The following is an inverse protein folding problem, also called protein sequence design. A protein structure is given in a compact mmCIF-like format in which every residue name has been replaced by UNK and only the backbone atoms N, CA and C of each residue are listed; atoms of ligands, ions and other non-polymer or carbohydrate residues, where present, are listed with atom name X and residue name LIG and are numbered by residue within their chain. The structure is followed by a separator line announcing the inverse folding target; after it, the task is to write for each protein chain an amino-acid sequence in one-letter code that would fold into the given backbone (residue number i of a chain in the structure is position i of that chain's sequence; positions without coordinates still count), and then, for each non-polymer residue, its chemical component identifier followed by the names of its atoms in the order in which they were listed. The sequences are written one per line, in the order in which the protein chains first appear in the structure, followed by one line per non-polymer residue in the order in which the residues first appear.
data_IF_589357282876
#
_entry.id   IF_589357282876
#
_cell.length_a   1.000
_cell.length_b   1.000
_cell.length_c   1.000
_cell.angle_alpha   90.00
_cell.angle_beta   90.00
_cell.angle_gamma   90.00
#
_symmetry.space_group_name_H-M   'P 1'
#
loop_
_entity.id
_entity.type
_entity.pdbx_description
1 polymer ?
#
# COMPACT_ATOMS: atom_id res chain seq x y z
N UNK A 1 33.04 -5.56 -21.00
CA UNK A 1 32.16 -4.54 -21.62
C UNK A 1 32.00 -3.79 -20.17
N UNK A 2 32.87 -2.27 -20.52
CA UNK A 2 32.70 -1.49 -18.86
C UNK A 2 30.73 -1.32 -19.11
N UNK A 3 30.56 -1.60 -17.94
CA UNK A 3 29.06 -0.90 -17.52
C UNK A 3 28.83 0.16 -17.49
N UNK A 4 28.37 1.12 -18.64
CA UNK A 4 28.05 2.45 -17.90
C UNK A 4 26.79 3.01 -17.25
N UNK A 5 27.35 2.94 -16.17
CA UNK A 5 26.08 3.60 -15.34
C UNK A 5 25.30 4.44 -15.78
N UNK A 6 24.09 4.49 -15.57
CA UNK A 6 23.01 4.57 -16.24
C UNK A 6 22.32 5.68 -15.03
N UNK A 7 22.55 7.11 -15.49
CA UNK A 7 22.46 8.20 -14.08
C UNK A 7 20.59 8.57 -14.88
N UNK A 8 20.12 8.78 -13.48
CA UNK A 8 18.83 9.32 -13.50
C UNK A 8 18.80 11.11 -14.41
N UNK A 9 19.44 11.84 -14.50
CA UNK A 9 19.64 12.61 -15.39
C UNK A 9 19.11 12.47 -16.73
N UNK A 10 19.70 11.59 -17.28
CA UNK A 10 20.02 11.01 -18.99
C UNK A 10 18.61 10.73 -19.02
N UNK A 11 17.83 9.86 -18.11
CA UNK A 11 16.64 9.03 -18.29
C UNK A 11 15.71 10.20 -18.31
N UNK A 12 15.80 11.15 -17.14
CA UNK A 12 14.35 12.63 -17.28
C UNK A 12 14.39 13.29 -17.81
N UNK A 13 15.72 13.70 -18.95
CA UNK A 13 16.03 14.94 -19.93
C UNK A 13 15.57 13.96 -20.95
N UNK A 14 15.25 12.33 -21.41
CA UNK A 14 15.13 11.68 -22.50
C UNK A 14 13.58 12.25 -22.94
N UNK A 15 13.85 12.18 -24.58
CA UNK A 15 12.72 12.28 -25.26
C UNK A 15 11.18 11.64 -24.95
N UNK A 16 11.41 10.12 -24.75
CA UNK A 16 10.43 9.46 -24.58
C UNK A 16 9.71 9.62 -23.12
N UNK A 17 10.63 10.02 -22.42
CA UNK A 17 9.78 10.17 -20.78
C UNK A 17 9.20 12.13 -20.81
N UNK A 18 9.72 12.97 -21.28
CA UNK A 18 9.56 14.37 -21.42
C UNK A 18 8.01 14.09 -22.67
N UNK A 19 7.88 13.71 -23.92
CA UNK A 19 6.77 13.34 -24.62
C UNK A 19 5.53 12.70 -23.89
N UNK A 20 5.65 12.28 -22.88
CA UNK A 20 4.65 11.40 -22.49
C UNK A 20 3.98 12.67 -21.23
N UNK A 21 2.64 12.06 -21.58
CA UNK A 21 1.84 13.13 -21.28
C UNK A 21 1.26 13.02 -19.59
N UNK A 22 1.54 11.16 -19.42
CA UNK A 22 0.75 10.78 -17.73
C UNK A 22 1.99 11.56 -16.81
N UNK A 23 1.55 11.81 -15.87
CA UNK A 23 2.40 12.77 -14.75
C UNK A 23 3.19 11.84 -14.18
N UNK A 24 2.42 10.44 -13.87
CA UNK A 24 2.98 9.20 -13.27
C UNK A 24 3.95 8.31 -13.71
N UNK A 25 4.15 8.73 -14.97
CA UNK A 25 4.98 8.18 -15.76
C UNK A 25 6.54 8.31 -15.15
N UNK A 26 7.28 6.93 -15.23
CA UNK A 26 8.72 7.29 -14.72
C UNK A 26 9.74 6.61 -16.04
N UNK A 27 10.78 6.72 -15.91
CA UNK A 27 12.40 6.57 -16.37
C UNK A 27 12.34 4.80 -16.09
N UNK A 28 12.10 3.25 -16.28
CA UNK A 28 12.20 2.41 -15.37
C UNK A 28 13.57 2.13 -16.05
N UNK A 29 14.81 2.63 -16.83
CA UNK A 29 15.73 2.32 -17.06
C UNK A 29 16.16 2.36 -18.61
N UNK A 30 17.34 1.31 -18.99
CA UNK A 30 18.01 1.22 -20.10
C UNK A 30 17.72 -0.15 -20.65
N UNK A 31 17.45 -0.55 -21.71
CA UNK A 31 17.17 -1.95 -22.19
C UNK A 31 18.37 -2.34 -22.62
N UNK A 32 19.03 -3.67 -23.25
CA UNK A 32 20.02 -4.35 -23.57
C UNK A 32 20.64 -3.22 -24.65
N UNK A 33 20.16 -2.84 -25.53
CA UNK A 33 20.46 -2.10 -26.84
C UNK A 33 20.45 -0.80 -26.18
N UNK A 34 20.26 -0.60 -24.95
CA UNK A 34 20.56 1.51 -24.84
C UNK A 34 19.63 2.23 -24.89
N UNK A 35 18.17 1.55 -25.14
CA UNK A 35 16.85 2.00 -25.51
C UNK A 35 16.45 2.66 -23.77
N UNK A 36 16.03 3.62 -24.10
CA UNK A 36 15.22 4.24 -22.92
C UNK A 36 13.75 3.02 -22.73
N UNK A 37 13.74 2.97 -21.47
CA UNK A 37 12.46 2.35 -21.13
C UNK A 37 11.41 3.14 -20.65
N UNK A 38 10.25 3.64 -20.57
CA UNK A 38 9.24 4.75 -19.43
C UNK A 38 8.60 3.56 -19.62
N UNK A 39 8.22 3.84 -18.58
CA UNK A 39 6.78 3.23 -17.75
C UNK A 39 5.75 4.22 -17.09
N UNK A 40 4.62 3.61 -17.15
CA UNK A 40 3.66 4.44 -16.90
C UNK A 40 2.35 3.95 -15.71
N UNK A 41 2.85 4.40 -14.68
CA UNK A 41 1.66 3.85 -12.88
C UNK A 41 0.36 3.62 -13.71
N UNK A 42 -0.29 5.12 -14.05
CA UNK A 42 -1.66 5.37 -14.66
C UNK A 42 -2.20 3.76 -15.91
N UNK A 43 -1.09 3.03 -16.56
CA UNK A 43 -1.34 1.92 -17.06
C UNK A 43 -0.86 0.48 -16.63
N UNK A 44 0.27 0.68 -15.75
CA UNK A 44 0.24 -0.65 -14.24
C UNK A 44 0.06 -0.25 -13.07
N UNK A 45 -1.08 -0.14 -12.66
CA UNK A 45 -2.11 0.61 -11.92
C UNK A 45 -1.79 0.27 -10.32
N UNK A 46 -0.65 -0.82 -10.31
CA UNK A 46 0.30 -1.13 -8.94
C UNK A 46 1.36 -2.08 -9.69
N UNK A 47 2.15 -1.77 -8.99
CA UNK A 47 3.77 -2.61 -9.13
C UNK A 47 4.20 -3.05 -7.79
N UNK A 48 4.80 -4.54 -8.01
CA UNK A 48 5.45 -5.30 -6.70
C UNK A 48 6.74 -5.09 -7.73
N UNK A 49 7.96 -4.65 -6.46
CA UNK A 49 9.14 -4.36 -6.80
C UNK A 49 9.94 -5.68 -5.59
N UNK A 50 10.59 -6.34 -6.33
CA UNK A 50 11.14 -7.19 -5.17
C UNK A 50 12.97 -7.87 -5.49
N UNK A 51 13.49 -8.20 -4.71
CA UNK A 51 15.14 -8.07 -4.87
C UNK A 51 15.89 -8.28 -3.70
N UNK A 52 17.19 -9.23 -3.01
CA UNK A 52 17.83 -9.11 -1.99
C UNK A 52 18.25 -7.55 -2.26
N UNK A 53 18.94 -7.48 -0.74
CA UNK A 53 19.95 -6.47 -0.31
C UNK A 53 21.01 -6.56 -1.00
N UNK A 54 21.22 -5.06 -1.49
CA UNK A 54 22.21 -4.61 -2.89
C UNK A 54 21.97 -4.84 -4.17
N UNK A 55 20.28 -5.52 -4.42
CA UNK A 55 19.95 -5.56 -6.10
C UNK A 55 19.66 -4.10 -6.59
N UNK A 56 19.59 -2.99 -5.77
CA UNK A 56 18.86 -1.60 -6.17
C UNK A 56 17.81 -1.65 -6.16
N UNK A 57 17.12 -1.95 -5.42
CA UNK A 57 15.38 -2.08 -4.69
C UNK A 57 15.38 -0.70 -4.58
N UNK A 58 15.79 -0.22 -3.48
CA UNK A 58 15.72 1.15 -2.84
C UNK A 58 16.20 2.34 -3.74
N UNK A 59 17.12 2.10 -4.33
CA UNK A 59 17.31 2.78 -5.82
C UNK A 59 16.34 2.97 -7.17
N UNK A 60 16.08 1.97 -7.13
CA UNK A 60 15.09 1.95 -8.73
C UNK A 60 13.71 2.36 -7.96
N UNK A 61 13.31 2.15 -6.49
CA UNK A 61 12.24 2.77 -5.59
C UNK A 61 12.57 4.62 -5.80
N UNK A 62 13.59 5.13 -5.02
CA UNK A 62 13.90 6.40 -5.50
C UNK A 62 13.98 6.88 -6.49
N UNK A 63 14.41 6.47 -8.09
CA UNK A 63 14.07 6.72 -9.22
C UNK A 63 12.70 6.91 -9.38
N UNK A 64 11.98 6.33 -9.10
CA UNK A 64 10.48 6.22 -9.52
C UNK A 64 9.62 7.68 -9.00
N UNK A 65 10.35 7.73 -7.84
CA UNK A 65 9.70 9.02 -6.71
C UNK A 65 10.17 10.02 -7.33
N UNK A 66 11.41 10.15 -7.60
CA UNK A 66 12.12 10.99 -8.25
C UNK A 66 11.81 11.82 -9.75
N UNK A 67 10.80 10.29 -10.51
CA UNK A 67 10.72 10.97 -12.01
C UNK A 67 8.85 11.49 -11.70
N UNK A 68 8.26 11.53 -10.83
CA UNK A 68 7.46 12.13 -10.71
C UNK A 68 7.42 13.08 -10.01
N UNK A 69 8.21 13.56 -9.27
CA UNK A 69 8.60 14.86 -8.37
C UNK A 69 8.76 15.80 -9.37
N UNK A 70 9.75 15.46 -10.98
CA UNK A 70 10.46 16.17 -11.76
C UNK A 70 9.36 16.49 -12.67
N UNK A 71 8.60 15.69 -12.74
CA UNK A 71 7.08 15.90 -13.61
C UNK A 71 5.44 16.68 -13.22
N UNK A 72 5.34 16.27 -11.79
CA UNK A 72 4.09 17.06 -11.34
C UNK A 72 4.03 17.55 -10.33
N UNK A 73 3.21 18.51 -10.50
CA UNK A 73 2.83 19.43 -9.26
C UNK A 73 2.10 18.67 -7.97
N UNK A 74 1.89 19.24 -6.68
CA UNK A 74 1.49 18.42 -5.31
C UNK A 74 0.10 18.26 -5.48
N UNK A 75 -0.57 19.49 -6.71
CA UNK A 75 -2.09 19.37 -6.99
C UNK A 75 -2.08 17.93 -7.94
N UNK A 76 -1.14 17.86 -8.58
CA UNK A 76 -1.45 16.46 -9.58
C UNK A 76 -1.47 15.34 -8.66
N UNK A 77 -0.47 15.32 -8.22
CA UNK A 77 0.06 13.58 -7.69
C UNK A 77 0.40 14.22 -5.93
N UNK A 78 -0.03 13.41 -4.83
CA UNK A 78 0.49 13.05 -3.67
C UNK A 78 1.08 11.93 -3.58
N UNK A 79 1.47 11.68 -2.53
CA UNK A 79 2.02 10.65 -2.19
C UNK A 79 2.24 9.78 -0.86
N UNK A 80 1.88 9.15 -0.57
CA UNK A 80 2.19 8.11 1.10
C UNK A 80 2.94 7.70 0.91
N UNK A 81 4.37 7.27 1.45
CA UNK A 81 5.24 6.83 1.97
C UNK A 81 6.08 6.02 3.16
N UNK A 82 6.01 4.83 2.87
CA UNK A 82 6.29 3.83 4.10
C UNK A 82 7.28 3.01 4.40
N UNK A 83 7.76 3.63 4.98
CA UNK A 83 9.16 2.69 5.68
C UNK A 83 9.32 2.61 6.55
N UNK A 84 8.94 1.50 7.13
CA UNK A 84 8.86 0.35 8.91
C UNK A 84 10.46 0.79 9.14
N UNK A 85 11.63 0.38 8.19
CA UNK A 85 12.79 0.45 8.31
C UNK A 85 13.79 1.70 8.93
N UNK A 86 12.85 2.82 8.56
CA UNK A 86 13.84 4.28 9.05
C UNK A 86 14.69 4.10 8.03
N UNK A 87 14.83 3.94 7.26
CA UNK A 87 16.60 4.23 6.70
C UNK A 87 16.12 4.32 5.63
N UNK A 88 15.74 4.41 4.28
CA UNK A 88 15.65 4.64 2.85
C UNK A 88 15.09 6.42 2.46
N UNK A 89 13.45 6.14 3.21
CA UNK A 89 12.62 7.12 2.92
C UNK A 89 12.31 8.07 3.53
N UNK A 90 13.09 8.43 4.63
CA UNK A 90 12.20 9.62 5.36
C UNK A 90 13.25 10.79 5.14
N UNK A 91 14.43 11.07 4.34
CA UNK A 91 14.12 12.49 3.74
C UNK A 91 13.28 12.90 3.14
N UNK A 92 12.18 12.07 2.40
CA UNK A 92 11.21 13.34 1.72
C UNK A 92 10.26 13.93 2.78
N UNK A 93 10.54 13.51 4.14
CA UNK A 93 9.58 14.84 4.84
C UNK A 93 9.88 15.65 4.80
N UNK A 94 8.21 16.44 4.73
CA UNK A 94 8.49 17.98 3.95
C UNK A 94 7.90 18.54 3.04
N UNK A 95 8.06 17.57 1.94
CA UNK A 95 7.84 17.90 0.65
C UNK A 95 6.47 17.89 0.68
N UNK A 96 5.67 19.14 -0.53
CA UNK A 96 4.32 19.40 -0.62
C UNK A 96 3.59 18.33 -0.95
N UNK A 97 4.19 17.27 -2.01
CA UNK A 97 3.28 15.82 -2.43
C UNK A 97 3.33 14.96 -1.39
N UNK A 98 3.79 15.12 -0.16
CA UNK A 98 3.35 14.10 0.93
C UNK A 98 1.97 14.40 1.51
N UNK A 99 1.09 13.54 1.76
CA UNK A 99 -0.52 13.67 2.20
C UNK A 99 -0.06 13.18 3.74
N UNK A 100 0.56 12.62 4.03
CA UNK A 100 1.32 12.37 5.56
C UNK A 100 2.66 12.31 6.16
N UNK A 101 3.28 12.52 6.99
CA UNK A 101 4.48 12.47 7.33
C UNK A 101 4.92 10.65 6.66
N UNK A 102 6.38 10.70 6.51
CA UNK A 102 6.49 9.12 5.93
C UNK A 102 6.64 8.09 7.15
N UNK A 103 5.81 6.99 7.14
CA UNK A 103 5.65 6.52 7.59
C UNK A 103 6.19 5.21 8.48
N UNK A 104 6.64 4.85 9.65
CA UNK A 104 7.38 4.64 10.36
C UNK A 104 6.84 2.92 10.78
N UNK A 105 5.81 3.17 11.51
CA UNK A 105 5.11 2.05 12.13
C UNK A 105 4.47 0.75 11.32
N UNK A 106 4.45 -0.22 11.41
CA UNK A 106 3.67 -1.23 10.78
C UNK A 106 2.04 -0.90 11.36
N UNK A 107 1.57 -1.11 12.80
CA UNK A 107 0.31 -0.73 12.80
C UNK A 107 -0.23 0.46 12.16
N UNK A 108 0.25 1.42 12.37
CA UNK A 108 -0.27 2.72 11.51
C UNK A 108 -0.26 2.72 9.96
N UNK A 109 1.02 1.84 9.57
CA UNK A 109 0.82 1.59 7.71
C UNK A 109 -0.91 0.60 7.76
N UNK A 110 -0.77 -0.16 8.11
CA UNK A 110 -2.26 -1.21 7.80
C UNK A 110 -3.45 0.43 8.02
N UNK A 111 -3.63 0.92 8.86
CA UNK A 111 -4.51 1.87 9.07
C UNK A 111 -4.38 3.06 7.83
N UNK A 112 -3.47 3.20 7.29
CA UNK A 112 -3.11 4.14 6.05
C UNK A 112 -3.59 3.08 4.90
N UNK A 113 -3.53 2.33 5.02
CA UNK A 113 -4.07 1.47 3.51
C UNK A 113 -5.85 1.35 3.74
N UNK A 114 -6.15 1.27 5.00
CA UNK A 114 -7.17 1.37 5.56
C UNK A 114 -8.31 2.68 5.00
N UNK A 115 -7.60 3.68 5.27
CA UNK A 115 -7.92 5.17 4.92
C UNK A 115 -7.79 5.43 3.57
N UNK A 116 -6.80 4.77 2.63
CA UNK A 116 -6.78 4.77 1.22
C UNK A 116 -7.78 4.03 0.15
N UNK A 117 -8.98 2.77 1.42
CA UNK A 117 -9.51 2.23 0.72
C UNK A 117 -11.14 2.87 0.83
N UNK A 118 -11.28 3.57 2.16
CA UNK A 118 -12.15 4.84 2.18
C UNK A 118 -12.09 5.84 1.36
N UNK A 119 -10.92 6.31 1.08
CA UNK A 119 -10.81 7.22 -0.19
C UNK A 119 -11.46 7.00 -1.27
N UNK A 120 -10.65 5.85 -1.61
CA UNK A 120 -11.43 5.16 -2.96
C UNK A 120 -12.93 5.15 -2.88
N UNK A 121 -13.40 4.66 -1.82
CA UNK A 121 -14.99 4.46 -1.77
C UNK A 121 -15.60 5.86 -2.07
N UNK A 122 -14.97 7.27 -1.64
CA UNK A 122 -15.24 8.66 -1.12
C UNK A 122 -15.36 8.96 -2.75
N UNK A 123 -13.99 8.47 -3.67
CA UNK A 123 -14.01 9.27 -5.05
C UNK A 123 -14.83 8.68 -5.54
N UNK A 124 -15.12 7.12 -5.56
CA UNK A 124 -16.28 6.70 -6.45
C UNK A 124 -18.05 7.18 -6.14
N UNK A 125 -18.24 7.47 -4.88
CA UNK A 125 -19.54 8.66 -4.74
C UNK A 125 -19.45 9.85 -5.44
N UNK A 126 -18.31 10.73 -5.39
CA UNK A 126 -18.05 12.03 -6.44
C UNK A 126 -18.25 11.36 -7.84
N UNK A 127 -17.57 10.10 -8.61
CA UNK A 127 -17.69 9.74 -9.81
C UNK A 127 -18.95 9.79 -10.09
N UNK A 128 -19.76 8.75 -9.22
CA UNK A 128 -21.33 8.72 -8.99
C UNK A 128 -22.30 9.62 -9.23
N UNK A 129 -22.42 11.10 -8.35
CA UNK A 129 -22.75 12.17 -8.37
C UNK A 129 -22.51 12.99 -9.56
N UNK A 130 -21.11 13.24 -10.50
CA UNK A 130 -21.15 14.08 -11.06
C UNK A 130 -21.18 13.17 -12.33
N UNK A 131 -21.52 11.89 -12.65
CA UNK A 131 -21.58 10.98 -13.75
C UNK A 131 -20.38 10.92 -14.68
N UNK A 132 -19.20 10.99 -13.75
CA UNK A 132 -17.98 10.22 -14.53
C UNK A 132 -17.54 8.74 -13.68
N UNK A 133 -17.00 8.45 -15.08
CA UNK A 133 -16.37 6.99 -14.79
C UNK A 133 -15.29 6.58 -13.95
N UNK A 134 -13.79 7.99 -14.07
CA UNK A 134 -12.99 7.82 -13.52
C UNK A 134 -12.33 9.27 -13.07
N UNK A 135 -11.20 9.58 -12.45
CA UNK A 135 -10.32 10.59 -11.59
C UNK A 135 -10.44 11.80 -13.29
N UNK A 136 -9.52 10.83 -13.92
CA UNK A 136 -9.44 11.84 -15.13
C UNK A 136 -10.92 12.72 -15.52
N UNK A 137 -11.94 11.80 -16.08
CA UNK A 137 -12.91 12.02 -16.54
C UNK A 137 -14.10 13.40 -15.75
N UNK A 138 -13.20 12.93 -14.03
CA UNK A 138 -14.02 14.09 -13.05
C UNK A 138 -13.39 15.09 -13.28
N UNK A 139 -12.32 14.99 -13.32
CA UNK A 139 -11.36 16.81 -13.28
C UNK A 139 -11.11 17.59 -14.48
N UNK A 140 -11.64 16.57 -15.70
CA UNK A 140 -12.19 17.07 -16.79
C UNK A 140 -13.40 18.20 -17.04
N UNK A 141 -14.40 17.45 -16.65
CA UNK A 141 -15.74 17.91 -15.81
C UNK A 141 -15.70 19.53 -15.36
N UNK A 142 -14.81 19.53 -13.72
CA UNK A 142 -14.46 20.34 -12.65
C UNK A 142 -13.74 21.55 -14.05
N UNK A 143 -12.88 21.17 -14.74
CA UNK A 143 -12.24 22.02 -15.97
C UNK A 143 -13.19 22.96 -17.17
N UNK A 144 -13.77 21.95 -17.40
CA UNK A 144 -15.12 22.11 -18.26
C UNK A 144 -16.34 23.45 -17.42
N UNK A 145 -16.30 23.09 -16.40
CA UNK A 145 -17.38 23.99 -15.64
C UNK A 145 -18.37 22.81 -15.55
N UNK A 146 -18.38 21.80 -15.86
CA UNK A 146 -19.77 20.65 -15.88
C UNK A 146 -19.65 20.06 -14.69
N UNK A 147 -20.20 20.91 -13.84
CA UNK A 147 -20.47 20.28 -12.56
C UNK A 147 -22.30 20.91 -12.24
N UNK A 148 -22.82 20.56 -10.86
CA UNK A 148 -24.04 20.94 -10.20
C UNK A 148 -23.92 21.76 -9.30
N UNK A 149 -24.19 23.41 -9.38
CA UNK A 149 -23.77 23.93 -8.08
C UNK A 149 -23.20 24.97 -8.12
N UNK A 150 -23.26 26.13 -7.15
CA UNK A 150 -22.59 27.55 -7.45
C UNK A 150 -20.99 27.36 -7.12
N UNK A 151 -20.65 26.63 -6.31
CA UNK A 151 -19.34 26.74 -5.81
C UNK A 151 -18.47 25.29 -6.83
N UNK A 152 -17.64 25.22 -7.59
CA UNK A 152 -16.67 24.35 -8.24
C UNK A 152 -16.12 23.25 -7.27
N UNK A 153 -16.23 22.15 -7.28
CA UNK A 153 -15.31 21.07 -6.30
C UNK A 153 -14.03 20.59 -7.14
N UNK A 154 -13.78 20.38 -5.49
CA UNK A 154 -12.15 20.22 -5.76
C UNK A 154 -11.47 19.24 -6.94
N UNK A 155 -10.92 19.78 -7.56
CA UNK A 155 -10.09 18.94 -8.31
C UNK A 155 -9.09 18.20 -7.76
N UNK A 156 -9.00 16.53 -8.09
CA UNK A 156 -8.07 15.72 -6.61
C UNK A 156 -6.96 14.97 -7.73
N UNK A 157 -6.07 14.86 -6.98
CA UNK A 157 -5.11 14.39 -7.53
C UNK A 157 -4.66 13.09 -7.79
N UNK A 158 -3.63 12.14 -8.46
CA UNK A 158 -3.26 10.94 -8.28
C UNK A 158 -2.78 10.42 -6.83
N UNK A 159 -3.27 9.81 -6.10
CA UNK A 159 -2.06 9.48 -5.13
C UNK A 159 -1.37 8.32 -5.39
N UNK A 160 0.03 8.08 -5.55
CA UNK A 160 0.56 7.19 -5.36
C UNK A 160 1.13 6.59 -3.79
N UNK A 161 0.69 5.52 -3.42
CA UNK A 161 1.29 4.65 -1.87
C UNK A 161 2.24 3.78 -2.38
N UNK A 162 3.10 4.24 -1.46
CA UNK A 162 4.99 3.74 -1.91
C UNK A 162 5.09 2.63 -0.50
N UNK A 163 5.01 1.25 -0.74
CA UNK A 163 5.56 0.57 0.78
C UNK A 163 6.92 -0.20 0.46
N UNK A 164 7.86 0.30 1.15
CA UNK A 164 9.54 -0.13 1.07
C UNK A 164 9.63 -1.72 1.56
N UNK A 165 9.20 -1.89 2.55
CA UNK A 165 9.12 -3.72 2.73
C UNK A 165 7.97 -3.88 3.45
N UNK A 166 6.94 -4.71 2.17
CA UNK A 166 6.06 -5.46 2.81
C UNK A 166 5.80 -6.57 3.71
N UNK A 167 7.20 -7.35 3.63
CA UNK A 167 7.19 -8.32 4.45
C UNK A 167 7.21 -8.09 6.19
N UNK A 168 7.43 -6.46 6.32
CA UNK A 168 7.50 -5.89 7.73
C UNK A 168 6.19 -5.42 8.12
N UNK A 169 5.59 -5.47 7.15
CA UNK A 169 3.97 -4.95 7.62
C UNK A 169 3.02 -6.27 7.52
N UNK A 170 3.56 -7.41 6.81
CA UNK A 170 3.18 -8.78 7.23
C UNK A 170 3.29 -9.73 8.45
N UNK A 171 4.13 -9.05 8.57
CA UNK A 171 4.33 -9.91 10.40
C UNK A 171 3.45 -9.31 11.51
N UNK A 172 3.13 -7.95 11.04
CA UNK A 172 2.25 -7.57 12.11
C UNK A 172 1.18 -7.08 12.15
N UNK A 173 0.44 -6.85 10.85
CA UNK A 173 -1.04 -6.93 10.70
C UNK A 173 -1.33 -7.85 8.84
N UNK A 174 -0.82 -9.30 8.88
CA UNK A 174 -0.67 -9.61 7.48
C UNK A 174 -2.21 -9.59 6.53
N UNK A 175 -3.34 -9.86 7.52
CA UNK A 175 -4.55 -10.15 6.79
C UNK A 175 -5.04 -8.84 6.91
N UNK A 176 -5.06 -7.58 7.42
CA UNK A 176 -5.28 -6.44 6.99
C UNK A 176 -4.80 -5.85 6.05
N UNK A 177 -3.39 -6.19 5.80
CA UNK A 177 -2.29 -5.49 4.70
C UNK A 177 -2.84 -5.92 3.36
N UNK A 178 -3.18 -7.57 3.90
CA UNK A 178 -3.61 -8.37 2.44
C UNK A 178 -4.42 -7.62 1.53
N UNK A 179 -5.52 -7.37 3.04
CA UNK A 179 -6.97 -7.59 2.32
C UNK A 179 -7.15 -6.06 1.61
N UNK A 180 -6.56 -4.91 2.16
CA UNK A 180 -6.48 -3.64 1.52
C UNK A 180 -5.96 -3.52 0.56
N UNK A 181 -4.65 -4.19 0.33
CA UNK A 181 -3.84 -4.34 -0.68
C UNK A 181 -4.63 -4.85 -1.75
N UNK A 182 -5.30 -5.92 -1.59
CA UNK A 182 -6.24 -6.72 -2.74
C UNK A 182 -7.44 -6.04 -3.04
N UNK A 183 -7.92 -4.86 -2.31
CA UNK A 183 -9.03 -4.29 -2.43
C UNK A 183 -8.76 -3.23 -3.02
N UNK A 184 -7.51 -2.62 -3.20
CA UNK A 184 -7.09 -1.49 -4.38
C UNK A 184 -6.39 -1.60 -5.29
N UNK A 185 -5.85 -3.09 -4.91
CA UNK A 185 -5.27 -3.36 -6.73
C UNK A 185 -6.56 -3.74 -7.58
N UNK A 186 -7.67 -4.25 -7.06
CA UNK A 186 -8.86 -4.27 -7.67
C UNK A 186 -9.35 -3.31 -8.33
N UNK A 187 -9.71 -2.34 -7.26
CA UNK A 187 -10.73 -1.11 -7.67
C UNK A 187 -10.23 0.31 -7.76
N UNK A 188 -8.99 0.87 -7.27
CA UNK A 188 -8.01 1.69 -7.02
C UNK A 188 -7.72 2.54 -8.51
N UNK A 189 -7.68 1.59 -9.64
CA UNK A 189 -6.85 2.21 -11.20
C UNK A 189 -8.41 3.62 -11.33
N UNK A 190 -9.28 3.53 -11.33
CA UNK A 190 -10.57 4.05 -11.41
C UNK A 190 -10.16 5.50 -10.97
N UNK A 191 -10.42 5.58 -9.68
CA UNK A 191 -10.43 6.03 -8.39
C UNK A 191 -8.52 7.16 -8.47
N UNK A 192 -7.60 7.00 -9.10
CA UNK A 192 -6.73 7.41 -9.07
C UNK A 192 -5.41 7.30 -8.38
N UNK A 193 -6.00 6.00 -7.72
CA UNK A 193 -4.73 5.54 -6.55
C UNK A 193 -3.83 4.14 -6.75
N UNK A 194 -2.81 4.36 -7.05
CA UNK A 194 -1.68 3.49 -7.34
C UNK A 194 -0.94 2.99 -6.20
N UNK A 195 -0.52 1.27 -6.39
CA UNK A 195 0.74 0.87 -5.23
C UNK A 195 2.00 0.55 -6.07
N UNK A 196 3.06 1.04 -5.12
CA UNK A 196 4.56 0.66 -5.66
C UNK A 196 4.97 -0.32 -4.36
N UNK A 197 5.07 -1.69 -4.37
CA UNK A 197 5.04 -2.54 -3.27
C UNK A 197 6.63 -2.88 -3.51
N UNK A 198 7.01 -2.52 -2.44
CA UNK A 198 8.86 -3.70 -2.28
C UNK A 198 8.68 -4.24 -1.46
N UNK A 199 9.72 -5.37 -1.47
CA UNK A 199 10.15 -6.44 -0.69
C UNK A 199 11.69 -6.75 -1.00
N UNK A 200 12.47 -7.17 0.40
CA UNK A 200 13.89 -8.05 0.39
C UNK A 200 13.45 -8.94 0.21
N UNK A 201 12.06 -9.81 1.33
CA UNK A 201 11.94 -11.32 1.24
C UNK A 201 10.70 -12.04 0.38
N UNK A 202 11.14 -11.91 -0.68
CA UNK A 202 10.62 -12.94 -2.00
C UNK A 202 9.92 -14.16 -1.34
N UNK A 203 9.56 -14.61 -0.13
CA UNK A 203 8.34 -15.51 -0.08
C UNK A 203 7.39 -15.75 -0.27
N UNK A 204 6.66 -16.89 -0.28
CA UNK A 204 4.91 -16.97 -0.37
C UNK A 204 4.28 -15.97 0.34
N UNK A 205 5.03 -16.48 1.69
CA UNK A 205 4.04 -15.60 2.80
C UNK A 205 3.74 -14.52 2.75
N UNK A 206 4.82 -13.60 2.35
CA UNK A 206 4.95 -11.97 1.90
C UNK A 206 4.42 -11.54 0.38
N UNK A 207 4.90 -12.41 -0.52
CA UNK A 207 3.86 -12.50 -2.00
C UNK A 207 3.12 -13.41 -2.34
N UNK A 208 2.32 -13.15 -1.65
CA UNK A 208 0.68 -13.97 -1.22
C UNK A 208 0.31 -14.34 -2.79
N UNK A 209 -0.83 -15.64 -2.82
CA UNK A 209 -1.08 -16.08 -4.33
C UNK A 209 -2.20 -15.28 -4.58
N UNK A 210 -2.67 -13.99 -3.43
CA UNK A 210 -3.57 -13.01 -3.79
C UNK A 210 -3.22 -11.74 -4.28
N UNK A 211 -2.72 -11.80 -3.71
CA UNK A 211 -1.31 -9.95 -4.34
C UNK A 211 -0.73 -10.50 -5.36
N UNK A 212 -0.25 -11.72 -5.82
CA UNK A 212 0.27 -11.99 -7.13
C UNK A 212 -1.00 -11.92 -8.12
N UNK A 213 -1.94 -12.27 -7.87
CA UNK A 213 -3.36 -12.34 -8.97
C UNK A 213 -4.09 -10.94 -9.04
N UNK A 214 -3.73 -10.20 -8.05
CA UNK A 214 -4.30 -8.70 -8.13
C UNK A 214 -3.25 -7.67 -8.52
N UNK A 215 -1.65 -7.85 -8.47
CA UNK A 215 -0.59 -7.04 -9.27
C UNK A 215 0.21 -7.42 -10.31
N UNK A 216 -0.66 -7.55 -11.63
CA UNK A 216 0.20 -8.35 -12.19
C UNK A 216 1.39 -7.80 -13.04
N UNK A 217 1.54 -6.46 -12.73
CA UNK A 217 2.93 -5.62 -12.98
C UNK A 217 4.19 -6.18 -11.95
N UNK A 218 5.37 -6.63 -12.83
CA UNK A 218 6.32 -7.18 -11.59
C UNK A 218 7.55 -6.96 -12.33
N UNK A 219 8.56 -6.55 -10.96
CA UNK A 219 9.97 -5.98 -11.42
C UNK A 219 10.56 -7.17 -10.62
N UNK A 220 11.74 -7.74 -10.78
CA UNK A 220 12.49 -8.76 -9.75
C UNK A 220 13.87 -8.00 -10.23
N UNK A 221 14.72 -7.49 -9.36
CA UNK A 221 15.95 -7.25 -9.07
C UNK A 221 16.73 -8.45 -8.98
N UNK A 222 18.00 -8.56 -8.86
CA UNK A 222 18.82 -9.89 -8.00
C UNK A 222 18.35 -10.40 -6.97
N UNK A 223 18.16 -11.54 -6.82
CA UNK A 223 17.73 -12.61 -5.74
C UNK A 223 18.53 -14.09 -5.30
N UNK A 224 18.33 -14.39 -4.44
CA UNK A 224 19.54 -15.37 -4.30
C UNK A 224 19.10 -16.68 -5.00
N UNK A 225 18.31 -17.05 -5.64
CA UNK A 225 17.30 -18.63 -5.88
C UNK A 225 16.65 -18.54 -6.91
N UNK A 226 16.45 -19.42 -7.84
CA UNK A 226 15.20 -19.74 -9.00
C UNK A 226 13.72 -19.37 -8.37
N UNK A 227 13.92 -20.18 -7.05
CA UNK A 227 13.16 -19.80 -6.55
C UNK A 227 11.99 -18.68 -5.73
N UNK A 228 13.13 -17.57 -5.71
CA UNK A 228 13.09 -16.26 -5.21
C UNK A 228 12.38 -15.84 -6.57
N UNK A 229 13.11 -16.18 -7.36
CA UNK A 229 12.52 -15.73 -9.20
C UNK A 229 11.30 -15.75 -9.43
N UNK A 230 10.96 -17.67 -9.11
CA UNK A 230 9.67 -17.57 -9.87
C UNK A 230 8.85 -17.38 -8.27
N UNK A 231 8.93 -17.18 -7.23
CA UNK A 231 7.75 -16.32 -6.57
C UNK A 231 7.29 -14.63 -6.94
N UNK A 232 8.46 -14.27 -7.75
CA UNK A 232 8.23 -12.72 -7.84
C UNK A 232 7.20 -12.92 -9.47
N UNK A 233 8.23 -13.76 -10.16
CA UNK A 233 7.80 -13.73 -11.87
C UNK A 233 7.38 -14.78 -12.08
N UNK A 234 6.73 -15.81 -11.61
CA UNK A 234 6.44 -17.07 -11.92
C UNK A 234 7.27 -18.12 -13.18
N UNK A 235 8.90 -17.13 -13.11
CA UNK A 235 9.53 -17.85 -14.21
C UNK A 235 11.27 -17.49 -13.64
N UNK A 236 12.24 -18.56 -14.05
CA UNK A 236 13.50 -18.60 -13.18
C UNK A 236 14.13 -17.23 -14.17
N UNK A 237 15.16 -16.87 -13.45
CA UNK A 237 16.03 -15.72 -14.45
C UNK A 237 16.47 -14.32 -13.63
N UNK A 238 15.98 -14.00 -12.69
CA UNK A 238 16.17 -12.98 -11.79
C UNK A 238 17.35 -13.71 -10.66
N UNK A 239 17.86 -14.86 -10.40
CA UNK A 239 19.00 -15.20 -9.73
C UNK A 239 20.54 -15.14 -10.31
N UNK A 240 20.04 -15.00 -12.12
CA UNK A 240 21.41 -14.69 -13.10
C UNK A 240 21.01 -13.14 -13.19
N UNK A 241 21.08 -12.05 -12.72
CA UNK A 241 20.98 -11.16 -12.57
C UNK A 241 22.36 -10.65 -11.97
N UNK A 242 22.45 -9.20 -12.40
CA UNK A 242 24.28 -8.86 -11.65
C UNK A 242 24.15 -7.79 -10.45
N UNK A 243 22.65 -7.62 -10.03
CA UNK A 243 22.59 -6.39 -9.07
C UNK A 243 22.61 -4.99 -8.97
N UNK A 244 22.81 -3.99 -8.50
CA UNK A 244 22.72 -2.40 -8.40
C UNK A 244 22.16 -2.00 -10.03
N UNK A 245 20.49 -2.78 -9.84
CA UNK A 245 19.47 -1.85 -10.45
C UNK A 245 19.55 -3.39 -12.01
N UNK A 246 19.81 -3.85 -12.24
CA UNK A 246 19.85 -5.03 -12.92
C UNK A 246 18.68 -5.70 -12.84
N UNK A 247 17.70 -5.74 -13.49
CA UNK A 247 16.15 -6.44 -13.03
C UNK A 247 15.70 -7.17 -14.42
N UNK A 248 14.78 -7.37 -14.24
CA UNK A 248 13.45 -8.14 -15.20
C UNK A 248 12.36 -7.13 -14.81
N UNK A 249 11.99 -6.57 -15.69
CA UNK A 249 10.92 -5.74 -15.79
C UNK A 249 9.61 -6.53 -16.48
N UNK A 250 8.20 -6.84 -15.60
CA UNK A 250 7.45 -7.42 -16.65
C UNK A 250 5.95 -7.14 -16.12
N UNK A 251 5.44 -5.69 -17.23
CA UNK A 251 4.76 -5.18 -17.27
C UNK A 251 3.05 -5.72 -17.22
N UNK A 252 2.32 -5.18 -16.66
CA UNK A 252 1.13 -6.40 -17.45
C UNK A 252 1.29 -6.51 -18.99
N UNK A 253 0.05 -7.24 -19.55
CA UNK A 253 0.17 -7.16 -21.38
C UNK A 253 1.38 -7.92 -21.96
N UNK A 254 2.64 -7.53 -20.91
CA UNK A 254 3.79 -8.38 -21.77
C UNK A 254 3.83 -10.00 -21.48
N UNK A 255 4.33 -10.49 -22.61
CA UNK A 255 4.24 -11.98 -22.94
C UNK A 255 5.52 -12.70 -21.76
N UNK A 256 6.49 -11.67 -21.79
CA UNK A 256 8.02 -11.95 -21.07
C UNK A 256 8.29 -10.85 -20.55
N UNK A 257 9.33 -10.86 -19.36
CA UNK A 257 10.10 -10.06 -18.97
C UNK A 257 10.89 -9.09 -19.73
N UNK A 258 11.16 -8.05 -19.79
CA UNK A 258 12.59 -7.34 -20.48
C UNK A 258 13.60 -6.98 -19.63
N UNK A 259 14.57 -7.51 -19.51
CA UNK A 259 15.55 -7.40 -18.88
C UNK A 259 16.15 -6.05 -19.06
N UNK A 260 16.38 -4.93 -17.91
CA UNK A 260 16.65 -3.51 -18.44
C UNK A 260 17.92 -2.91 -16.68
N UNK A 261 18.89 -2.24 -16.96
CA UNK A 261 19.22 -1.31 -16.32
C UNK A 261 18.72 -0.45 -15.31
N UNK A 262 18.04 -0.56 -14.25
CA UNK A 262 17.73 0.68 -13.63
C UNK A 262 18.38 2.00 -13.52
N UNK A 263 18.03 3.49 -13.61
CA UNK A 263 18.76 4.08 -13.04
C UNK A 263 19.88 4.25 -11.55
N UNK A 264 20.77 4.66 -11.42
CA UNK A 264 21.49 5.25 -10.38
C UNK A 264 20.87 6.56 -10.05
N UNK A 265 20.42 7.06 -8.93
CA UNK A 265 20.28 8.30 -7.97
C UNK A 265 21.43 8.32 -7.07
N UNK A 266 21.84 9.04 -6.71
CA UNK A 266 22.39 9.49 -5.15
C UNK A 266 21.63 9.99 -4.22
N UNK A 267 21.92 9.70 -3.17
CA UNK A 267 21.28 10.29 -1.87
C UNK A 267 21.04 11.31 -2.05
N UNK A 268 22.66 12.17 -2.31
CA UNK A 268 22.84 14.03 -2.61
C UNK A 268 22.15 14.61 -3.63
N UNK A 269 21.30 12.97 -4.69
CA UNK A 269 20.36 13.96 -5.63
C UNK A 269 19.16 13.92 -5.22
N UNK A 270 18.99 12.94 -4.08
CA UNK A 270 17.53 12.92 -3.13
C UNK A 270 17.35 13.99 -2.35
N UNK A 271 18.58 14.38 -1.43
CA UNK A 271 18.58 15.39 -0.27
C UNK A 271 18.52 16.67 -1.14
N UNK A 272 19.00 17.14 -1.84
CA UNK A 272 19.26 18.47 -3.24
C UNK A 272 17.40 18.26 -3.65
N UNK A 273 17.16 17.36 -4.19
CA UNK A 273 15.39 17.59 -5.20
C UNK A 273 14.45 17.92 -3.55
N UNK A 274 14.54 17.33 -2.60
CA UNK A 274 14.37 17.26 -1.18
C UNK A 274 14.29 18.83 -0.64
N UNK A 275 14.87 19.16 -0.79
CA UNK A 275 15.19 20.48 -0.12
C UNK A 275 15.33 22.11 -1.13
N UNK A 276 15.30 21.38 -2.20
CA UNK A 276 14.95 22.34 -3.06
C UNK A 276 13.20 22.41 -3.05
N UNK A 277 12.64 21.12 -2.92
CA UNK A 277 11.16 21.33 -2.91
C UNK A 277 10.66 22.35 -1.35
N UNK A 278 11.27 21.62 -0.24
CA UNK A 278 10.92 22.52 0.42
C UNK A 278 11.18 23.78 0.74
N UNK A 279 12.09 24.16 -0.16
CA UNK A 279 12.76 25.75 0.08
C UNK A 279 11.67 26.75 -0.32
N UNK A 280 11.26 26.07 -1.57
CA UNK A 280 10.26 26.49 -2.76
C UNK A 280 8.61 26.54 -2.69
N UNK A 281 7.87 25.57 -1.34
CA UNK A 281 6.72 25.22 -1.41
C UNK A 281 6.43 26.04 0.11
N UNK A 282 5.08 26.22 -0.23
CA UNK A 282 4.56 26.84 1.30
C UNK A 282 4.83 25.66 2.61
N UNK A 283 3.88 26.03 3.81
CA UNK A 283 4.36 25.20 4.35
C UNK A 283 3.39 24.06 4.31
N UNK A 284 3.72 22.39 4.58
CA UNK A 284 3.05 21.69 4.20
C UNK A 284 1.82 21.31 5.09
N UNK A 285 0.75 20.85 4.44
CA UNK A 285 -0.29 20.89 5.40
C UNK A 285 -1.00 19.44 5.11
N UNK A 286 -0.48 18.33 5.80
CA UNK A 286 -0.87 17.28 5.90
C UNK A 286 -2.23 16.92 6.19
N UNK A 287 -2.93 15.85 5.54
CA UNK A 287 -4.43 15.36 5.39
C UNK A 287 -4.75 15.11 6.85
N UNK A 288 -5.34 15.89 7.20
CA UNK A 288 -5.79 15.42 8.64
C UNK A 288 -6.96 14.04 8.74
N UNK A 289 -7.62 13.88 7.65
CA UNK A 289 -8.51 12.50 7.47
C UNK A 289 -7.58 11.35 8.48
N UNK A 290 -6.82 11.47 7.60
CA UNK A 290 -5.75 10.17 7.93
C UNK A 290 -5.73 10.04 9.26
N UNK A 291 -4.93 11.47 10.25
CA UNK A 291 -5.16 11.21 11.56
C UNK A 291 -6.08 11.31 12.43
N UNK A 292 -6.88 10.99 12.16
CA UNK A 292 -8.69 11.04 12.58
C UNK A 292 -8.73 9.57 12.64
N UNK A 293 -8.41 8.94 11.14
CA UNK A 293 -8.75 7.35 11.01
C UNK A 293 -8.05 6.66 12.00
N UNK A 294 -6.67 7.16 11.90
CA UNK A 294 -5.78 5.99 12.74
C UNK A 294 -5.35 6.17 14.20
N UNK A 295 -6.31 7.67 14.75
CA UNK A 295 -6.65 7.84 15.92
C UNK A 295 -8.20 7.53 16.28
N UNK A 296 -8.98 6.39 15.48
CA UNK A 296 -10.40 5.77 15.19
C UNK A 296 -9.38 4.42 16.25
N UNK A 297 -10.14 3.90 17.54
CA UNK A 297 -9.58 2.66 18.17
C UNK A 297 -9.95 1.55 16.77
N UNK A 298 -9.28 0.45 16.63
CA UNK A 298 -8.85 -0.50 15.56
C UNK A 298 -10.26 -1.31 15.83
N UNK A 299 -10.98 -1.88 15.46
CA UNK A 299 -12.17 -2.73 16.21
C UNK A 299 -11.59 -3.58 16.72
N UNK A 300 -10.37 -4.31 17.00
CA UNK A 300 -9.63 -4.87 17.76
C UNK A 300 -9.27 -3.90 18.94
N UNK A 301 -8.64 -3.02 19.08
CA UNK A 301 -8.88 -2.11 19.98
C UNK A 301 -9.61 -1.27 20.87
N UNK A 302 -10.62 -1.10 20.71
CA UNK A 302 -12.34 -0.93 20.59
C UNK A 302 -12.64 -2.06 21.60
N UNK A 303 -12.05 -3.01 21.91
CA UNK A 303 -13.23 -4.01 22.76
C UNK A 303 -12.05 -4.19 24.07
N UNK A 304 -10.84 -3.82 24.21
CA UNK A 304 -10.19 -3.96 25.30
C UNK A 304 -10.77 -3.11 26.90
N UNK A 305 -11.53 -2.07 26.90
CA UNK A 305 -12.65 -1.66 27.61
C UNK A 305 -13.71 -1.34 27.76
N UNK A 306 -14.44 -2.27 27.21
CA UNK A 306 -15.70 -2.17 26.74
C UNK A 306 -16.14 -3.66 26.39
N UNK A 307 -17.63 -3.92 27.02
CA UNK A 307 -18.29 -4.84 27.26
C UNK A 307 -18.45 -5.58 25.57
N UNK A 308 -18.54 -6.93 25.12
CA UNK A 308 -18.99 -6.89 23.60
C UNK A 308 -20.52 -6.53 23.11
N UNK A 309 -21.03 -6.13 22.17
CA UNK A 309 -22.42 -5.99 22.12
C UNK A 309 -23.50 -7.32 22.49
N UNK A 310 -22.68 -8.38 22.20
CA UNK A 310 -23.53 -9.92 22.92
C UNK A 310 -23.50 -9.86 24.39
N UNK A 311 -22.88 -9.03 24.73
CA UNK A 311 -22.42 -9.19 26.73
C UNK A 311 -23.85 -9.85 27.38
N UNK A 312 -24.43 -9.05 27.26
CA UNK A 312 -25.97 -8.83 28.03
C UNK A 312 -26.89 -10.33 27.76
N UNK A 313 -26.97 -10.30 26.35
CA UNK A 313 -27.32 -11.31 25.70
C UNK A 313 -26.92 -12.48 26.09
N UNK A 314 -25.62 -12.74 26.19
CA UNK A 314 -25.24 -13.83 26.46
C UNK A 314 -24.76 -14.40 27.86
N UNK A 315 -24.81 -12.96 28.63
CA UNK A 315 -25.02 -13.22 30.40
C UNK A 315 -26.29 -14.22 30.78
N UNK A 316 -27.45 -13.39 29.74
CA UNK A 316 -28.62 -14.09 30.11
C UNK A 316 -28.82 -15.49 29.28
N UNK A 317 -28.68 -15.84 28.01
CA UNK A 317 -27.81 -16.86 27.77
C UNK A 317 -27.46 -18.10 28.30
N UNK A 318 -26.34 -18.28 29.24
CA UNK A 318 -25.91 -18.22 30.35
C UNK A 318 -26.34 -18.85 31.12
N UNK A 319 -27.07 -17.90 32.11
CA UNK A 319 -27.94 -18.35 33.18
C UNK A 319 -29.12 -18.89 32.90
N UNK A 320 -30.64 -18.85 31.53
CA UNK A 320 -31.04 -19.42 31.10
C UNK A 320 -30.81 -20.75 31.17
N UNK A 321 -29.41 -21.48 30.35
CA UNK A 321 -28.98 -22.61 29.77
C UNK A 321 -28.12 -23.16 31.53
N UNK A 322 -28.17 -23.08 32.60
CA UNK A 322 -27.53 -23.09 33.63
C UNK A 322 -26.04 -23.64 33.13
N UNK A 323 -25.32 -23.18 32.20
CA UNK A 323 -24.26 -23.11 31.47
C UNK A 323 -23.27 -22.25 30.88
N UNK A 324 -22.07 -21.91 30.59
CA UNK A 324 -21.15 -21.25 30.09
C UNK A 324 -20.46 -21.92 29.29
N UNK A 325 -20.21 -21.96 27.53
CA UNK A 325 -19.58 -22.34 26.83
C UNK A 325 -18.94 -21.54 25.67
N UNK A 326 -17.89 -21.88 24.83
CA UNK A 326 -17.59 -20.50 24.30
C UNK A 326 -18.38 -21.50 22.39
N UNK A 327 -18.70 -22.26 22.35
CA UNK A 327 -19.34 -23.46 21.17
C UNK A 327 -20.70 -23.22 21.63
N UNK A 328 -21.51 -22.63 22.61
CA UNK A 328 -22.81 -22.45 22.46
C UNK A 328 -23.10 -20.82 22.34
N UNK A 329 -22.06 -19.76 22.81
CA UNK A 329 -22.01 -18.46 21.80
C UNK A 329 -21.79 -18.49 20.60
N UNK A 330 -21.02 -18.89 20.12
CA UNK A 330 -21.18 -19.30 18.68
C UNK A 330 -21.82 -19.54 18.19
N UNK A 331 -23.19 -20.72 18.11
CA UNK A 331 -23.77 -21.40 17.61
C UNK A 331 -25.06 -20.31 17.37
N UNK A 332 -25.16 -19.68 19.04
CA UNK A 332 -26.28 -18.69 19.17
C UNK A 332 -26.29 -16.93 18.53
N UNK A 333 -25.36 -17.02 18.44
CA UNK A 333 -24.97 -15.47 17.83
C UNK A 333 -23.79 -15.25 16.55
N UNK A 334 -23.49 -16.59 15.78
CA UNK A 334 -23.16 -16.53 14.82
C UNK A 334 -21.79 -15.96 14.61
N UNK A 335 -21.18 -15.62 15.67
CA UNK A 335 -19.68 -15.23 15.91
C UNK A 335 -18.37 -16.54 15.45
N UNK A 336 -16.96 -15.91 15.45
CA UNK A 336 -15.82 -16.50 15.66
C UNK A 336 -15.90 -17.06 16.61
N UNK A 337 -14.88 -18.41 16.69
CA UNK A 337 -14.21 -19.06 17.90
C UNK A 337 -13.55 -17.91 19.06
N UNK A 338 -12.57 -16.91 18.47
CA UNK A 338 -11.88 -15.61 19.28
C UNK A 338 -12.77 -14.72 20.30
N UNK A 339 -14.26 -14.44 19.15
CA UNK A 339 -14.87 -13.20 19.52
C UNK A 339 -15.92 -14.35 20.62
N UNK A 340 -16.36 -15.28 20.34
CA UNK A 340 -16.77 -15.85 21.56
C UNK A 340 -16.31 -16.23 22.40
N UNK A 341 -14.96 -16.78 22.69
CA UNK A 341 -14.07 -17.02 23.69
C UNK A 341 -13.85 -15.64 24.61
N UNK A 342 -13.53 -14.41 23.74
CA UNK A 342 -14.10 -12.97 24.58
C UNK A 342 -14.71 -12.93 25.02
N UNK A 343 -15.74 -13.17 24.55
CA UNK A 343 -16.99 -12.24 25.31
C UNK A 343 -17.46 -13.72 26.61
N UNK A 344 -16.92 -14.96 26.98
CA UNK A 344 -17.13 -15.87 27.87
C UNK A 344 -15.55 -14.93 29.02
N UNK A 345 -14.74 -14.54 28.48
CA UNK A 345 -14.00 -14.06 29.13
C UNK A 345 -14.64 -12.95 30.52
N UNK A 346 -15.41 -12.00 29.42
CA UNK A 346 -16.00 -10.70 29.85
C UNK A 346 -17.01 -11.34 31.24
N UNK A 347 -17.45 -12.21 30.37
CA UNK A 347 -18.53 -12.55 31.48
C UNK A 347 -17.94 -13.53 32.82
N UNK A 348 -16.94 -13.68 33.10
CA UNK A 348 -15.64 -14.35 33.99
C UNK A 348 -15.22 -13.28 34.53
N UNK A 349 -15.10 -12.18 34.36
CA UNK A 349 -14.53 -10.94 34.86
C UNK A 349 -15.41 -10.16 35.48
N UNK A 350 -16.70 -10.45 34.99
CA UNK A 350 -18.01 -9.90 35.76
C UNK A 350 -18.49 -11.15 36.77
N UNK A 351 -18.16 -12.03 37.20
CA UNK A 351 -18.49 -13.06 38.13
C UNK A 351 -19.72 -13.55 37.86
N UNK A 352 -20.27 -13.45 36.61
CA UNK A 352 -21.22 -14.32 35.88
C UNK A 352 -21.09 -15.55 35.49
N UNK A 353 -19.60 -15.94 35.18
CA UNK A 353 -19.38 -17.53 35.11
C UNK A 353 -18.05 -17.52 35.51
N UNK A 354 -17.68 -19.54 36.17
CA UNK A 354 -16.87 -19.71 36.82
C UNK A 354 -16.24 -20.09 35.94
N UNK A 355 -14.30 -20.36 36.50
CA UNK A 355 -12.80 -20.46 35.74
C UNK A 355 -13.31 -21.66 34.58
N UNK A 356 -12.80 -21.76 33.81
CA UNK A 356 -12.98 -23.07 32.74
C UNK A 356 -12.07 -24.30 33.01
N UNK A 357 -12.98 -25.39 33.39
CA UNK A 357 -12.55 -26.86 33.62
C UNK A 357 -12.27 -27.47 32.47
N UNK A 358 -11.33 -28.30 32.35
CA UNK A 358 -10.79 -28.83 31.29
C UNK A 358 -12.19 -29.40 30.52
N UNK A 359 -12.52 -29.17 29.17
CA UNK A 359 -13.66 -29.75 28.61
C UNK A 359 -14.45 -30.03 29.27
N UNK A 360 -14.94 -28.89 30.61
CA UNK A 360 -16.20 -28.63 30.84
C UNK A 360 -17.02 -27.62 30.73
N UNK A 361 -18.32 -27.12 30.44
CA UNK A 361 -18.62 -26.08 30.24
C UNK A 361 -18.73 -25.22 32.06
N UNK A 362 -18.38 -23.84 31.67
CA UNK A 362 -17.91 -22.96 32.58
C UNK A 362 -19.85 -23.33 33.49
N UNK A 363 -19.22 -23.25 34.80
CA UNK A 363 -21.14 -23.02 36.14
C UNK A 363 -21.03 -21.44 36.27
N UNK A 364 -22.17 -21.57 36.32
CA UNK A 364 -22.96 -20.32 36.68
C UNK A 364 -22.54 -19.72 37.79
N UNK A 365 -22.18 -18.77 38.44
CA UNK A 365 -22.04 -18.53 39.56
C UNK A 365 -22.87 -17.28 40.26
N UNK A 366 -23.78 -16.73 39.64
CA UNK A 366 -24.93 -16.30 39.69
C UNK A 366 -26.21 -17.47 40.27
#
# INVERSE_FOLDING_TARGET
MLFRSVYIRELLESKELKENSSKIAFAAGKDIAGRVVVADIAKMPHMLVAGTTGSGKSVFTNSIIMSILYRATPDEVKLIIIDPKVVEFKVYNGIPHLLYPVVTDPKKAAGILNWAVAEMSERYKKFSQTGSRDLKGYNAKIEAGDYEGDEPPEKMAQIVIVIDELADLMMVAAKEVEDAICRLAQLARAAGIHLIIATQRPSVDVITGLIKANIPSRVALTVSSGTDSRTIIDMNGAEKLLGNGDMLFYPSGYVKPVRLQGAYVSDEEVQRTVQYLVSHSSEVVYETSIEEKLSEPSKEDGEENGRDEYFEQAARLCIEKDKGSTSMLQRQFRVGFNRAARIMEQLYDAGIVGQEEQNKPRKILM
#
